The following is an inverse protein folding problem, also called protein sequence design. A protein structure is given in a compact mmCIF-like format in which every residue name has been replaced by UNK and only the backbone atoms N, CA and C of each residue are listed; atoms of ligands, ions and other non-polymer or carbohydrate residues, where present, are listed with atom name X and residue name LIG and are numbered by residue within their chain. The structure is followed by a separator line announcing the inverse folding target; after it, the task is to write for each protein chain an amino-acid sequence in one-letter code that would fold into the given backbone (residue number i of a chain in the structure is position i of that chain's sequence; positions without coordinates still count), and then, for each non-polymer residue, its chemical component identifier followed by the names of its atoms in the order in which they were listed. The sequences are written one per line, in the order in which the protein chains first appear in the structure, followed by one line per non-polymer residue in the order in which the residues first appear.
data_IF_477679080866
#
_entry.id   IF_477679080866
#
_cell.length_a   1.000
_cell.length_b   1.000
_cell.length_c   1.000
_cell.angle_alpha   90.00
_cell.angle_beta   90.00
_cell.angle_gamma   90.00
#
_symmetry.space_group_name_H-M   'P 1'
#
loop_
_entity.id
_entity.type
_entity.pdbx_description
1 polymer ?
#
# COMPACT_ATOMS: atom_id res chain seq x y z
N UNK A 1 -19.47 -21.48 12.50
CA UNK A 1 -19.07 -20.48 12.12
C UNK A 1 -17.80 -21.13 11.72
N UNK A 2 -17.00 -21.38 10.67
CA UNK A 2 -15.61 -22.06 10.43
C UNK A 2 -14.89 -20.81 9.48
N UNK A 3 -13.84 -21.25 10.03
CA UNK A 3 -12.47 -19.85 9.54
C UNK A 3 -11.46 -20.57 8.79
N UNK A 4 -11.03 -20.41 8.16
CA UNK A 4 -10.04 -21.21 7.79
C UNK A 4 -8.99 -20.59 7.16
N UNK A 5 -7.37 -20.74 7.01
CA UNK A 5 -6.53 -20.20 6.22
C UNK A 5 -5.58 -21.04 5.73
N UNK A 6 -5.16 -20.71 4.37
CA UNK A 6 -4.49 -21.42 3.71
C UNK A 6 -2.91 -22.12 4.42
N UNK A 7 -2.69 -23.07 3.87
CA UNK A 7 -1.62 -23.89 4.63
C UNK A 7 0.02 -22.93 4.76
N UNK A 8 -0.01 -21.45 3.76
CA UNK A 8 0.58 -20.46 3.70
C UNK A 8 0.51 -19.24 4.47
N UNK A 9 -0.66 -19.15 4.25
CA UNK A 9 -1.13 -17.88 5.29
C UNK A 9 -0.80 -16.46 3.84
N UNK A 10 -1.21 -16.57 3.19
CA UNK A 10 -1.33 -15.75 1.96
C UNK A 10 -2.02 -14.48 2.46
N UNK A 11 -3.03 -14.39 2.98
CA UNK A 11 -3.67 -13.34 3.50
C UNK A 11 -4.09 -13.33 5.01
N UNK A 12 -4.17 -12.56 5.39
CA UNK A 12 -4.84 -11.90 7.05
C UNK A 12 -6.09 -13.03 7.40
N UNK A 13 -5.91 -13.54 8.69
CA UNK A 13 -7.01 -13.65 9.46
C UNK A 13 -7.38 -13.72 10.69
N UNK A 14 -8.02 -13.26 11.34
CA UNK A 14 -7.91 -12.50 12.89
C UNK A 14 -9.25 -13.46 13.61
N UNK A 15 -9.52 -13.42 14.65
CA UNK A 15 -10.53 -13.62 15.54
C UNK A 15 -10.34 -12.59 16.81
N UNK A 16 -11.46 -12.02 17.18
CA UNK A 16 -11.44 -11.21 18.13
C UNK A 16 -12.81 -11.93 19.05
N UNK A 17 -13.34 -11.45 20.16
CA UNK A 17 -14.38 -11.77 21.49
C UNK A 17 -15.30 -9.88 21.22
N UNK A 18 -16.46 -10.22 21.43
CA UNK A 18 -17.61 -9.20 21.52
C UNK A 18 -18.59 -9.88 22.27
N UNK A 19 -18.66 -9.51 23.62
CA UNK A 19 -19.58 -10.40 24.51
C UNK A 19 -19.01 -11.32 25.04
N UNK A 20 -20.28 -12.27 24.48
CA UNK A 20 -20.08 -13.89 25.21
C UNK A 20 -19.31 -14.17 23.32
N UNK A 21 -19.65 -13.77 22.87
CA UNK A 21 -19.42 -14.38 21.29
C UNK A 21 -18.35 -14.12 20.45
N UNK A 22 -17.45 -14.53 19.39
CA UNK A 22 -16.00 -14.41 18.27
C UNK A 22 -17.11 -13.54 17.23
N UNK A 23 -15.84 -13.13 16.68
CA UNK A 23 -15.87 -12.28 15.50
C UNK A 23 -14.90 -12.74 14.77
N UNK A 24 -15.26 -12.65 13.05
CA UNK A 24 -13.87 -13.10 12.69
C UNK A 24 -13.85 -11.98 11.54
N UNK A 25 -12.70 -11.45 11.35
CA UNK A 25 -12.44 -10.38 10.49
C UNK A 25 -10.74 -11.20 9.51
N UNK A 26 -10.82 -10.48 7.97
CA UNK A 26 -9.46 -10.28 7.48
C UNK A 26 -8.59 -9.19 8.47
N UNK A 27 -9.05 -8.18 8.75
CA UNK A 27 -7.99 -7.45 9.74
C UNK A 27 -8.60 -6.56 11.08
N UNK A 28 -7.89 -6.29 11.60
CA UNK A 28 -7.78 -5.84 12.98
C UNK A 28 -8.56 -4.66 13.00
N UNK A 29 -8.68 -3.79 12.49
CA UNK A 29 -9.32 -2.35 12.29
C UNK A 29 -10.94 -2.85 12.11
N UNK A 30 -10.98 -3.68 12.05
CA UNK A 30 -13.05 -3.80 11.81
C UNK A 30 -12.94 -4.37 13.27
N UNK A 31 -12.20 -5.06 14.19
CA UNK A 31 -12.74 -5.16 15.95
C UNK A 31 -13.07 -3.75 16.11
N UNK A 32 -11.90 -2.86 16.23
CA UNK A 32 -12.34 -1.62 16.46
C UNK A 32 -13.22 -1.11 16.53
N UNK A 33 -13.80 -1.05 15.08
CA UNK A 33 -15.60 -0.47 14.96
C UNK A 33 -16.24 -1.06 15.18
N UNK A 34 -16.38 -2.24 15.96
CA UNK A 34 -17.52 -2.56 16.67
C UNK A 34 -17.24 -3.12 17.70
N UNK A 35 -16.25 -2.73 18.21
CA UNK A 35 -16.15 -2.48 20.22
C UNK A 35 -15.58 -3.94 20.11
N UNK A 36 -15.27 -4.88 19.33
CA UNK A 36 -14.42 -6.23 19.72
C UNK A 36 -12.91 -6.13 20.00
N UNK A 37 -12.60 -7.30 20.75
CA UNK A 37 -11.35 -7.40 21.51
C UNK A 37 -10.69 -8.02 20.42
N UNK A 38 -9.20 -7.71 20.25
CA UNK A 38 -8.41 -8.53 19.34
C UNK A 38 -8.23 -10.35 20.50
N UNK A 39 -8.00 -11.31 19.74
CA UNK A 39 -7.68 -12.35 20.16
C UNK A 39 -6.64 -13.00 20.05
N UNK A 40 -6.44 -13.60 19.14
CA UNK A 40 -5.47 -14.29 17.87
C UNK A 40 -5.76 -14.07 16.83
N UNK A 41 -4.69 -13.99 15.54
CA UNK A 41 -4.32 -14.12 14.23
C UNK A 41 -5.05 -16.44 14.19
N UNK A 42 -5.54 -16.25 12.85
CA UNK A 42 -5.99 -17.78 12.92
C UNK A 42 -4.25 -18.41 11.88
N UNK A 43 -4.25 -19.09 12.14
CA UNK A 43 -2.24 -19.89 11.62
C UNK A 43 -3.12 -20.34 10.49
N UNK A 44 -1.69 -20.04 9.79
CA UNK A 44 -1.28 -20.97 8.49
C UNK A 44 -1.87 -22.42 8.53
N UNK A 45 -2.95 -23.12 7.56
CA UNK A 45 -3.39 -24.35 7.47
C UNK A 45 -3.86 -24.67 8.63
N UNK A 46 -4.81 -23.70 9.49
CA UNK A 46 -5.72 -24.02 10.53
C UNK A 46 -7.32 -24.00 9.95
N UNK A 47 -8.16 -24.79 10.48
CA UNK A 47 -9.58 -24.55 10.79
C UNK A 47 -10.32 -23.93 11.74
N UNK A 48 -10.47 -22.73 12.01
CA UNK A 48 -11.81 -22.84 13.46
C UNK A 48 -12.95 -22.75 13.36
N UNK A 49 -13.62 -23.20 14.31
CA UNK A 49 -15.21 -23.77 14.26
C UNK A 49 -15.40 -23.14 15.41
N UNK A 50 -16.68 -22.17 15.46
CA UNK A 50 -17.12 -21.65 16.34
C UNK A 50 -18.49 -22.00 16.15
N UNK A 51 -18.88 -22.65 17.36
CA UNK A 51 -20.48 -23.13 17.81
C UNK A 51 -20.91 -22.55 19.09
N UNK A 52 -22.31 -23.46 19.31
CA UNK A 52 -22.27 -23.31 21.01
C UNK A 52 -21.30 -24.71 21.91
N UNK A 53 -20.73 -24.73 21.73
CA UNK A 53 -19.64 -25.57 22.53
C UNK A 53 -18.29 -24.36 22.65
N UNK A 54 -18.12 -23.25 22.04
CA UNK A 54 -17.10 -22.09 21.84
C UNK A 54 -16.26 -22.90 20.48
N UNK A 55 -15.00 -22.22 20.95
CA UNK A 55 -13.83 -21.87 19.71
C UNK A 55 -13.15 -23.14 19.90
N UNK A 56 -13.16 -23.92 18.68
CA UNK A 56 -12.27 -24.92 18.58
C UNK A 56 -11.41 -25.07 17.31
N UNK A 57 -10.04 -25.56 17.45
CA UNK A 57 -8.96 -25.30 16.37
C UNK A 57 -9.05 -26.68 15.98
N UNK A 58 -8.65 -27.19 14.58
CA UNK A 58 -8.04 -28.14 13.85
C UNK A 58 -6.72 -27.94 12.88
N UNK A 59 -5.57 -28.32 12.88
CA UNK A 59 -4.81 -28.13 11.51
C UNK A 59 -5.27 -29.30 10.37
N UNK A 60 -5.52 -28.67 9.57
CA UNK A 60 -5.87 -29.61 8.03
C UNK A 60 -4.58 -29.67 7.40
N UNK A 61 -3.18 -28.76 7.73
CA UNK A 61 -2.50 -28.66 7.28
C UNK A 61 -1.16 -29.19 8.22
N UNK A 62 -0.07 -30.06 8.34
CA UNK A 62 1.06 -29.77 9.21
C UNK A 62 2.28 -29.52 8.73
N UNK A 63 2.18 -28.92 7.17
CA UNK A 63 3.55 -28.00 6.77
C UNK A 63 2.70 -26.27 7.24
N UNK A 64 3.26 -26.08 7.70
CA UNK A 64 3.51 -24.58 8.33
C UNK A 64 4.23 -23.73 7.79
N UNK A 65 4.39 -22.66 6.39
CA UNK A 65 5.10 -21.88 6.28
C UNK A 65 4.60 -20.24 6.28
N UNK A 66 5.02 -19.57 6.84
CA UNK A 66 4.33 -18.47 6.63
C UNK A 66 4.72 -17.48 5.61
N UNK A 67 4.02 -17.56 5.06
CA UNK A 67 4.69 -16.92 3.25
C UNK A 67 3.35 -15.84 2.79
N UNK A 68 3.29 -14.65 3.73
CA UNK A 68 2.22 -13.71 3.66
C UNK A 68 2.19 -12.56 2.52
N UNK A 69 1.49 -12.43 1.79
CA UNK A 69 1.39 -11.71 0.77
C UNK A 69 2.18 -10.34 0.99
N UNK A 70 3.40 -10.05 0.74
CA UNK A 70 3.27 -8.28 1.15
C UNK A 70 2.71 -7.07 0.54
N UNK A 71 1.93 -7.38 -0.12
CA UNK A 71 0.74 -6.78 -0.59
C UNK A 71 -0.44 -5.76 0.15
N UNK A 72 -0.45 -6.72 1.36
CA UNK A 72 -1.35 -6.59 2.11
C UNK A 72 -0.62 -5.80 3.31
N UNK A 73 0.36 -5.52 3.22
CA UNK A 73 1.46 -4.49 4.01
C UNK A 73 1.33 -3.02 3.61
N UNK A 74 1.51 -3.41 1.56
CA UNK A 74 1.69 -2.35 0.95
C UNK A 74 0.80 -2.05 0.47
N UNK A 75 -0.49 -1.83 0.34
CA UNK A 75 -1.54 -2.02 -0.38
C UNK A 75 -2.94 -1.60 0.15
N UNK A 76 -3.42 -3.23 0.50
CA UNK A 76 -4.40 -3.56 0.77
C UNK A 76 -5.19 -2.82 1.96
N UNK A 77 -4.12 -3.60 3.15
CA UNK A 77 -4.81 -3.05 4.84
C UNK A 77 -4.79 -1.79 4.89
N UNK A 78 -5.84 -1.81 5.30
CA UNK A 78 -5.86 -0.31 6.44
C UNK A 78 -4.81 0.17 7.68
N UNK A 79 -3.99 1.09 7.54
CA UNK A 79 -3.00 1.56 8.35
C UNK A 79 -2.97 1.34 9.66
N UNK A 80 -4.32 0.95 9.99
CA UNK A 80 -4.55 1.28 11.68
C UNK A 80 -4.82 -0.56 11.86
N UNK A 81 -4.67 -1.08 10.79
CA UNK A 81 -4.70 -2.74 10.76
C UNK A 81 -2.88 -3.47 11.99
N UNK A 82 -3.39 -3.98 12.64
CA UNK A 82 -2.21 -5.44 12.77
C UNK A 82 -2.01 -6.63 11.89
N UNK A 83 -1.40 -6.93 11.80
CA UNK A 83 -1.51 -8.05 10.85
C UNK A 83 -0.07 -8.96 11.29
N UNK A 84 -0.17 -10.03 12.01
CA UNK A 84 0.75 -10.95 12.81
C UNK A 84 1.71 -10.78 13.43
N UNK A 85 0.84 -9.44 14.43
CA UNK A 85 1.93 -8.52 15.52
C UNK A 85 2.74 -7.26 14.94
N UNK A 86 2.78 -6.87 13.36
CA UNK A 86 3.04 -5.81 12.79
C UNK A 86 2.00 -4.81 12.70
N UNK A 87 2.36 -3.42 12.70
CA UNK A 87 1.09 -2.71 12.22
C UNK A 87 1.61 -2.64 10.93
N UNK A 88 0.94 -1.85 9.95
CA UNK A 88 0.62 -1.33 8.98
C UNK A 88 1.18 -0.32 8.64
N UNK A 89 0.65 0.91 9.34
CA UNK A 89 1.52 2.11 9.31
C UNK A 89 2.88 2.07 9.66
N UNK A 90 3.04 1.40 10.58
CA UNK A 90 4.77 1.14 11.65
C UNK A 90 5.66 0.37 10.40
N UNK A 91 4.91 -0.26 9.09
CA UNK A 91 5.80 -1.04 7.87
C UNK A 91 5.84 0.36 6.93
N UNK A 92 4.76 0.04 6.61
CA UNK A 92 4.55 2.04 5.73
C UNK A 92 5.74 3.27 5.93
N UNK A 93 5.59 3.44 7.44
CA UNK A 93 6.55 4.31 7.86
C UNK A 93 7.82 3.81 7.90
N UNK A 94 8.36 2.72 8.16
CA UNK A 94 9.82 2.16 8.03
C UNK A 94 10.11 2.03 6.67
N UNK A 95 9.33 1.64 5.43
CA UNK A 95 9.46 1.83 4.32
C UNK A 95 10.05 2.91 3.57
N UNK A 96 9.12 4.20 3.89
CA UNK A 96 9.65 5.81 3.51
C UNK A 96 10.83 5.84 4.63
N UNK A 97 11.60 5.43 5.10
CA UNK A 97 12.87 5.86 5.70
C UNK A 97 13.46 4.87 4.76
N UNK A 98 13.65 3.60 4.85
CA UNK A 98 14.54 2.89 4.12
C UNK A 98 14.55 3.32 2.77
N UNK A 99 13.52 3.82 2.23
CA UNK A 99 13.58 4.55 1.00
C UNK A 99 14.94 5.30 0.98
N UNK A 100 14.68 6.35 2.17
CA UNK A 100 15.45 8.08 2.21
C UNK A 100 16.66 7.21 2.16
N UNK A 101 17.23 6.18 3.26
CA UNK A 101 18.28 5.14 3.41
C UNK A 101 19.07 5.17 2.17
N UNK A 102 17.84 4.53 1.24
CA UNK A 102 18.75 3.87 0.16
C UNK A 102 18.86 5.23 -1.04
N UNK A 103 18.09 6.34 -1.35
CA UNK A 103 17.96 6.89 -2.79
C UNK A 103 17.85 8.42 -1.62
N UNK A 104 18.49 8.85 -0.89
CA UNK A 104 18.28 10.27 -0.89
C UNK A 104 18.68 11.40 -2.15
N UNK A 105 17.53 11.94 -2.09
CA UNK A 105 17.47 13.27 -3.07
C UNK A 105 17.50 14.57 -2.26
N UNK A 106 17.83 15.56 -3.04
CA UNK A 106 17.50 17.11 -2.60
C UNK A 106 16.03 17.36 -3.24
N UNK A 107 15.79 17.86 -2.03
CA UNK A 107 14.33 18.85 -2.78
C UNK A 107 13.62 19.31 -1.68
N UNK A 108 12.30 19.95 -2.05
CA UNK A 108 12.01 21.32 -1.01
C UNK A 108 10.80 20.66 0.24
N UNK A 109 9.97 19.66 -0.55
CA UNK A 109 9.18 18.64 0.30
C UNK A 109 9.03 17.54 -0.17
N UNK A 110 8.17 17.10 0.55
CA UNK A 110 8.17 15.24 0.56
C UNK A 110 6.07 15.13 0.46
N UNK A 111 5.38 14.81 -1.02
CA UNK A 111 4.33 14.55 -1.11
C UNK A 111 4.16 13.18 -0.93
N UNK A 112 2.93 12.70 -0.24
CA UNK A 112 2.67 11.23 -0.43
C UNK A 112 1.15 11.09 -1.39
N UNK A 113 1.53 10.01 -2.45
CA UNK A 113 -0.17 10.02 -2.70
C UNK A 113 -1.05 9.07 -1.78
N UNK A 114 -2.61 10.02 -1.67
CA UNK A 114 -3.25 9.39 -0.68
C UNK A 114 -4.13 7.98 -1.51
N UNK A 115 -4.47 7.04 -0.17
CA UNK A 115 -4.13 7.35 0.95
C UNK A 115 -2.91 6.10 1.49
N UNK A 116 -2.60 5.51 0.84
CA UNK A 116 -1.54 4.05 0.40
C UNK A 116 -0.18 4.65 1.06
N UNK A 117 0.22 5.79 0.53
CA UNK A 117 1.75 6.10 0.80
C UNK A 117 1.77 7.53 1.87
N UNK A 118 0.64 7.67 2.77
CA UNK A 118 0.93 8.42 3.86
C UNK A 118 1.85 8.16 4.43
N UNK A 119 2.07 7.65 4.99
CA UNK A 119 2.84 6.93 6.14
C UNK A 119 4.12 6.62 5.16
N UNK A 120 4.30 6.17 4.35
CA UNK A 120 5.80 6.04 3.77
C UNK A 120 6.12 7.08 3.72
N UNK A 121 5.31 8.37 2.84
CA UNK A 121 5.79 9.82 3.01
C UNK A 121 6.40 10.33 4.29
N UNK A 122 5.50 9.95 4.94
CA UNK A 122 6.31 10.09 6.88
C UNK A 122 7.24 10.12 6.81
N UNK A 123 7.38 8.58 6.51
CA UNK A 123 8.79 7.85 7.31
C UNK A 123 9.68 8.70 6.41
N UNK A 124 10.02 8.77 4.81
CA UNK A 124 11.23 9.47 4.25
C UNK A 124 11.34 10.53 4.62
N UNK A 125 10.01 11.94 4.83
CA UNK A 125 10.57 12.88 5.10
C UNK A 125 10.82 12.42 6.95
N UNK A 126 10.75 12.22 7.90
CA UNK A 126 11.33 12.36 8.96
C UNK A 126 12.78 12.06 9.31
N UNK A 127 13.17 10.79 7.86
CA UNK A 127 14.25 10.21 7.60
C UNK A 127 14.87 11.60 7.35
N UNK A 128 14.53 12.13 6.42
CA UNK A 128 15.12 13.06 5.13
C UNK A 128 15.63 14.54 5.80
N UNK A 129 14.66 14.75 7.26
CA UNK A 129 14.36 16.23 7.30
C UNK A 129 13.77 17.42 6.45
N UNK A 130 13.26 16.80 5.00
CA UNK A 130 12.17 17.41 4.38
C UNK A 130 11.10 17.62 5.04
N UNK A 131 10.78 18.57 4.67
CA UNK A 131 9.17 18.96 5.08
C UNK A 131 8.39 17.65 4.47
N UNK A 132 7.15 17.20 4.78
CA UNK A 132 5.90 16.26 4.72
C UNK A 132 5.08 17.46 4.62
N UNK A 133 4.56 17.54 3.47
CA UNK A 133 3.21 18.48 2.76
C UNK A 133 2.40 17.79 2.10
N UNK A 134 0.86 19.12 2.59
CA UNK A 134 -0.25 17.68 2.29
C UNK A 134 -0.25 18.59 0.15
N UNK A 135 0.72 18.44 -0.90
CA UNK A 135 0.81 18.40 -1.63
C UNK A 135 -0.67 18.21 -2.66
N UNK A 136 -0.97 16.71 -2.43
CA UNK A 136 -2.62 15.84 -3.13
C UNK A 136 -3.43 16.12 -2.10
N UNK A 137 -4.74 16.32 -2.54
CA UNK A 137 -6.04 15.63 -1.68
C UNK A 137 -6.72 15.04 -2.42
N UNK A 138 -7.12 14.10 -2.41
CA UNK A 138 -8.44 12.77 -2.19
C UNK A 138 -9.56 13.59 -2.25
N UNK A 139 -10.37 13.40 -3.66
CA UNK A 139 -11.71 14.14 -3.63
C UNK A 139 -12.32 13.02 -2.67
N UNK A 140 -13.52 13.42 -1.61
CA UNK A 140 -14.39 12.60 -0.96
C UNK A 140 -15.84 12.91 -1.47
N UNK A 141 -15.87 13.82 -2.74
CA UNK A 141 -17.47 13.93 -3.67
C UNK A 141 -17.31 12.92 -4.90
N UNK A 142 -16.17 12.15 -5.01
CA UNK A 142 -16.30 11.07 -6.13
C UNK A 142 -16.05 9.82 -5.46
N UNK A 143 -16.79 9.01 -5.67
CA UNK A 143 -17.70 7.61 -5.38
C UNK A 143 -17.32 7.11 -6.13
N UNK A 144 -16.31 5.68 -6.18
CA UNK A 144 -15.30 4.84 -6.69
C UNK A 144 -15.39 4.61 -8.21
N UNK A 145 -14.90 5.51 -9.04
CA UNK A 145 -14.97 6.16 -10.06
C UNK A 145 -14.42 4.72 -11.35
N UNK A 146 -13.99 3.41 -10.78
CA UNK A 146 -13.84 1.99 -11.17
C UNK A 146 -14.57 1.79 -12.11
N UNK A 147 -16.03 1.86 -12.28
CA UNK A 147 -16.86 0.97 -12.95
C UNK A 147 -17.55 2.09 -14.64
N UNK A 148 -16.68 2.81 -14.97
CA UNK A 148 -16.90 3.76 -16.25
C UNK A 148 -16.20 2.88 -17.10
N UNK A 149 -17.63 2.63 -18.24
CA UNK A 149 -17.36 1.89 -19.51
C UNK A 149 -16.33 2.44 -20.42
N UNK A 150 -16.17 3.82 -20.29
CA UNK A 150 -15.05 3.98 -21.65
C UNK A 150 -13.77 4.73 -20.96
N UNK A 151 -12.52 4.85 -21.40
CA UNK A 151 -10.98 5.35 -21.24
C UNK A 151 -11.49 6.69 -21.14
N UNK A 152 -12.29 7.63 -21.84
CA UNK A 152 -12.24 8.71 -21.62
C UNK A 152 -12.98 9.34 -20.58
N UNK A 153 -13.80 8.50 -19.73
CA UNK A 153 -14.93 8.60 -18.27
C UNK A 153 -13.87 7.98 -17.07
N UNK A 154 -12.97 7.61 -17.44
CA UNK A 154 -12.05 6.74 -16.12
C UNK A 154 -11.02 8.06 -16.60
N UNK A 155 -10.36 8.78 -17.38
CA UNK A 155 -9.35 9.65 -17.43
C UNK A 155 -9.32 10.83 -17.03
N UNK A 156 -11.43 11.58 -16.85
CA UNK A 156 -11.66 12.29 -16.22
C UNK A 156 -11.89 11.90 -14.64
N UNK A 157 -12.56 10.75 -14.75
CA UNK A 157 -12.44 10.21 -13.16
C UNK A 157 -11.12 10.28 -12.08
N UNK A 158 -9.67 10.32 -12.75
CA UNK A 158 -8.64 10.56 -12.28
C UNK A 158 -8.35 11.94 -11.77
N UNK A 159 -8.89 12.74 -12.55
CA UNK A 159 -8.69 14.24 -12.13
C UNK A 159 -9.59 14.52 -11.45
N UNK A 160 -10.78 13.96 -11.57
CA UNK A 160 -12.03 14.02 -10.18
C UNK A 160 -11.68 13.81 -8.95
N UNK A 161 -10.76 12.81 -8.94
CA UNK A 161 -10.22 11.82 -7.39
C UNK A 161 -8.88 12.27 -6.74
N UNK A 162 -8.46 12.81 -7.21
CA UNK A 162 -6.98 13.31 -6.97
C UNK A 162 -6.96 15.13 -7.46
N UNK A 163 -6.55 16.17 -6.65
CA UNK A 163 -6.46 16.90 -6.86
C UNK A 163 -4.77 17.98 -6.33
N UNK A 164 -4.24 18.73 -6.79
CA UNK A 164 -2.69 19.39 -6.76
C UNK A 164 -3.23 20.53 -5.47
N UNK A 165 -2.62 20.47 -4.39
CA UNK A 165 -2.39 21.88 -4.02
C UNK A 165 -1.63 23.31 -3.91
N UNK A 166 -2.13 23.53 -5.35
CA UNK A 166 -1.62 24.64 -5.92
C UNK A 166 -0.42 25.72 -5.07
N UNK A 167 -0.69 25.81 -4.12
CA UNK A 167 -0.39 27.12 -3.13
C UNK A 167 0.99 26.19 -2.07
N UNK A 168 1.15 24.84 -2.26
CA UNK A 168 1.95 23.55 -1.54
C UNK A 168 3.27 23.43 -2.74
N UNK A 169 2.41 23.07 -3.68
CA UNK A 169 3.55 22.70 -4.65
C UNK A 169 4.01 23.62 -5.64
N UNK A 170 3.39 24.74 -5.94
CA UNK A 170 3.79 25.83 -6.75
C UNK A 170 5.18 26.11 -6.78
N UNK A 171 6.24 26.11 -7.38
CA UNK A 171 7.68 26.59 -7.44
C UNK A 171 8.80 25.49 -6.35
N UNK A 172 8.13 24.35 -6.34
CA UNK A 172 8.71 23.42 -5.17
C UNK A 172 9.44 22.21 -6.38
N UNK A 173 10.89 22.07 -6.06
CA UNK A 173 10.62 20.35 -6.45
C UNK A 173 10.03 19.75 -5.10
N UNK A 174 9.42 18.55 -5.61
CA UNK A 174 8.80 17.67 -4.77
C UNK A 174 9.20 16.32 -5.30
N UNK A 175 9.34 15.25 -3.78
CA UNK A 175 9.27 14.14 -3.97
C UNK A 175 8.20 13.49 -3.32
N UNK A 176 7.81 12.99 -4.47
CA UNK A 176 5.95 11.97 -4.68
C UNK A 176 6.41 10.97 -4.58
N UNK A 177 5.85 10.30 -2.98
CA UNK A 177 6.14 8.83 -2.71
C UNK A 177 4.97 8.16 -2.86
N UNK A 178 4.55 7.74 -3.71
CA UNK A 178 3.49 6.43 -3.98
C UNK A 178 3.97 5.05 -3.83
N UNK A 179 3.01 3.89 -3.41
CA UNK A 179 3.17 2.60 -3.01
C UNK A 179 3.54 1.79 -3.90
N UNK A 180 3.23 1.90 -4.75
CA UNK A 180 3.53 1.05 -6.17
C UNK A 180 3.48 1.47 -7.50
N UNK A 181 3.75 1.31 -8.31
CA UNK A 181 3.47 1.14 -10.06
C UNK A 181 3.20 -0.15 -10.97
N UNK A 182 1.97 0.09 -11.14
CA UNK A 182 1.57 -1.55 -12.06
C UNK A 182 1.29 -1.07 -13.57
N UNK A 183 0.70 0.08 -14.26
CA UNK A 183 0.67 0.16 -15.03
C UNK A 183 1.29 1.33 -15.65
N UNK A 184 2.04 2.59 -14.79
CA UNK A 184 2.23 3.97 -14.73
C UNK A 184 1.72 4.50 -15.31
N UNK A 185 0.44 4.63 -15.69
CA UNK A 185 -1.14 5.42 -15.99
C UNK A 185 -1.63 6.36 -15.24
N UNK A 186 -1.68 5.97 -14.02
CA UNK A 186 -1.98 6.89 -12.52
C UNK A 186 -1.22 7.96 -12.20
N UNK A 187 0.26 7.04 -12.15
CA UNK A 187 1.55 7.85 -11.92
C UNK A 187 1.92 8.94 -13.16
N UNK A 188 1.83 9.04 -14.10
CA UNK A 188 2.31 9.83 -15.17
C UNK A 188 0.91 10.90 -15.08
N UNK A 189 -0.09 10.63 -14.76
CA UNK A 189 -1.35 11.55 -14.28
C UNK A 189 -0.94 12.33 -13.50
N UNK A 190 -0.66 11.89 -12.06
CA UNK A 190 -0.26 12.48 -11.02
C UNK A 190 1.10 13.56 -11.52
N UNK A 191 2.09 13.36 -12.13
CA UNK A 191 3.10 13.86 -12.37
C UNK A 191 2.71 15.16 -13.05
N UNK A 192 1.66 14.91 -14.31
CA UNK A 192 1.36 16.06 -14.90
C UNK A 192 0.73 16.61 -13.97
N UNK A 193 -0.48 16.72 -13.63
CA UNK A 193 -1.03 17.61 -12.21
C UNK A 193 -0.37 18.49 -11.55
N UNK A 194 1.00 17.55 -11.14
CA UNK A 194 2.09 18.59 -10.37
C UNK A 194 2.64 19.62 -10.76
N UNK A 195 3.11 19.11 -11.77
CA UNK A 195 3.59 20.27 -12.85
C UNK A 195 2.53 21.47 -13.49
N UNK A 196 1.62 21.04 -13.96
CA UNK A 196 0.01 22.05 -14.38
C UNK A 196 0.37 23.00 -12.71
N UNK A 197 0.19 22.14 -11.82
CA UNK A 197 0.11 23.03 -10.88
C UNK A 197 1.42 24.16 -10.19
N UNK A 198 2.53 23.84 -10.98
CA UNK A 198 3.93 24.61 -10.81
C UNK A 198 4.55 24.26 -10.23
N UNK A 199 4.88 22.73 -10.23
CA UNK A 199 6.10 21.89 -9.41
C UNK A 199 7.12 21.90 -10.41
N UNK A 200 8.30 22.39 -9.73
CA UNK A 200 9.77 22.34 -10.77
C UNK A 200 10.04 21.10 -10.84
N UNK A 201 10.50 20.48 -9.99
CA UNK A 201 11.32 18.85 -10.30
C UNK A 201 10.15 17.81 -9.65
N UNK A 202 9.81 17.20 -9.90
CA UNK A 202 9.03 15.60 -9.74
C UNK A 202 9.99 14.23 -9.44
N UNK A 203 10.53 14.04 -8.34
CA UNK A 203 11.15 13.31 -8.02
C UNK A 203 9.86 12.15 -7.56
N UNK A 204 10.06 10.93 -7.71
CA UNK A 204 9.23 9.77 -7.74
C UNK A 204 10.10 8.58 -7.14
N UNK A 205 9.42 7.96 -6.02
CA UNK A 205 9.66 7.31 -5.27
C UNK A 205 8.72 6.57 -4.41
N UNK A 206 9.01 5.28 -5.12
CA UNK A 206 8.18 3.73 -4.60
C UNK A 206 8.43 3.19 -3.67
N UNK A 207 7.92 2.94 -2.46
CA UNK A 207 7.54 1.95 -1.20
C UNK A 207 7.66 0.44 -1.68
N UNK A 208 7.81 0.58 -2.44
CA UNK A 208 7.81 -0.95 -2.92
C UNK A 208 8.86 -1.05 -3.99
N UNK A 209 9.67 -2.91 -3.95
CA UNK A 209 10.19 -3.10 -4.99
C UNK A 209 9.41 -2.82 -6.36
N UNK A 210 10.06 -2.98 -7.58
CA UNK A 210 9.62 -3.04 -9.01
C UNK A 210 8.63 -4.46 -8.64
N UNK A 211 7.40 -4.40 -9.54
CA UNK A 211 6.61 -4.78 -9.68
C UNK A 211 6.44 -5.87 -11.35
N UNK A 212 7.10 -7.05 -11.07
CA UNK A 212 7.71 -7.10 -12.28
C UNK A 212 6.89 -8.41 -12.62
N UNK A 213 5.93 -9.57 -12.36
CA UNK A 213 5.21 -10.66 -12.19
C UNK A 213 4.00 -10.67 -12.03
N UNK A 214 3.17 -11.43 -12.48
CA UNK A 214 2.02 -10.94 -12.86
C UNK A 214 1.41 -12.30 -11.00
N UNK A 215 0.26 -11.95 -10.02
CA UNK A 215 0.14 -12.41 -9.22
C UNK A 215 -1.58 -13.50 -9.74
N UNK A 216 -1.06 -15.16 -9.13
CA UNK A 216 -2.06 -15.64 -9.04
C UNK A 216 -2.90 -15.75 -7.73
N UNK A 217 -2.77 -15.20 -7.17
CA UNK A 217 -3.53 -15.12 -5.47
C UNK A 217 -4.32 -14.25 -5.17
N UNK A 218 -4.68 -13.39 -6.12
CA UNK A 218 -5.69 -12.49 -6.19
C UNK A 218 -5.81 -11.03 -6.20
N UNK A 219 -4.68 -10.70 -6.46
CA UNK A 219 -4.18 -9.47 -7.22
C UNK A 219 -4.46 -9.43 -8.26
N UNK A 220 -5.09 -8.03 -8.96
CA UNK A 220 -5.54 -8.34 -10.36
C UNK A 220 -4.80 -7.72 -11.17
N UNK A 221 -3.62 -8.24 -11.13
CA UNK A 221 -2.67 -8.44 -12.52
C UNK A 221 -2.22 -9.67 -13.20
N UNK A 222 -2.91 -9.67 -14.44
CA UNK A 222 -3.11 -11.19 -14.55
C UNK A 222 -2.06 -11.54 -15.53
N UNK A 223 -1.58 -10.34 -16.35
CA UNK A 223 -0.85 -10.84 -17.31
C UNK A 223 0.53 -9.87 -17.34
N UNK A 224 1.69 -10.78 -17.63
CA UNK A 224 3.30 -9.82 -17.88
C UNK A 224 2.82 -8.39 -18.90
N UNK A 225 2.02 -8.14 -19.97
CA UNK A 225 1.78 -6.70 -20.80
C UNK A 225 1.42 -5.69 -19.84
N UNK A 226 0.56 -6.22 -18.90
CA UNK A 226 0.14 -4.73 -18.71
C UNK A 226 1.11 -4.57 -17.37
N UNK A 227 2.14 -5.17 -16.97
CA UNK A 227 3.04 -4.52 -15.82
C UNK A 227 4.06 -4.15 -16.42
N UNK A 228 4.49 -2.16 -15.94
CA UNK A 228 5.02 -1.69 -16.85
C UNK A 228 6.74 -2.21 -16.09
N UNK A 229 6.51 -2.59 -15.15
CA UNK A 229 7.71 -3.02 -14.43
C UNK A 229 8.52 -4.78 -14.87
N UNK A 230 7.10 -5.31 -15.58
CA UNK A 230 8.25 -6.76 -16.86
C UNK A 230 9.07 -6.00 -17.62
N UNK A 231 8.18 -5.02 -18.66
CA UNK A 231 8.54 -4.52 -19.98
C UNK A 231 9.56 -3.61 -19.64
N UNK A 232 9.98 -3.15 -19.00
CA UNK A 232 10.98 -1.47 -19.25
C UNK A 232 11.83 -1.42 -17.86
N UNK A 233 13.01 -1.17 -18.25
CA UNK A 233 13.80 -0.54 -17.60
C UNK A 233 13.24 0.33 -16.28
N UNK A 234 13.83 0.53 -15.40
CA UNK A 234 13.45 2.02 -14.14
C UNK A 234 13.83 3.13 -14.84
N UNK A 235 14.48 3.47 -16.00
CA UNK A 235 14.85 4.31 -16.60
C UNK A 235 13.78 5.08 -17.53
N UNK A 236 13.31 3.51 -18.50
CA UNK A 236 12.13 4.15 -19.60
C UNK A 236 11.12 4.22 -18.52
N UNK A 237 11.13 3.79 -17.53
CA UNK A 237 9.66 4.01 -16.81
C UNK A 237 9.66 5.80 -16.24
N UNK A 238 10.62 5.62 -15.95
CA UNK A 238 11.22 7.37 -15.66
C UNK A 238 10.34 8.05 -16.40
N UNK A 239 10.95 7.84 -17.91
CA UNK A 239 10.31 8.95 -19.04
C UNK A 239 8.91 8.74 -19.21
N UNK A 240 8.51 7.46 -19.36
CA UNK A 240 7.10 7.29 -19.84
C UNK A 240 6.32 7.66 -19.11
N UNK A 241 6.71 7.75 -17.29
CA UNK A 241 5.94 8.72 -16.46
C UNK A 241 5.89 10.24 -16.25
N UNK A 242 7.15 10.59 -16.52
CA UNK A 242 7.69 12.01 -17.11
C UNK A 242 8.27 12.51 -15.87
N UNK A 243 8.83 11.79 -14.89
CA UNK A 243 9.32 12.24 -13.63
C UNK A 243 10.68 12.21 -13.98
N UNK A 244 11.31 13.26 -13.08
CA UNK A 244 12.86 13.66 -13.36
C UNK A 244 13.78 12.81 -12.72
N UNK A 245 13.11 12.11 -11.44
CA UNK A 245 13.98 10.59 -11.16
C UNK A 245 12.72 9.46 -10.44
N UNK A 246 13.81 8.20 -10.72
CA UNK A 246 12.19 7.40 -10.44
C UNK A 246 13.24 6.49 -9.41
N UNK A 247 12.80 5.69 -8.24
CA UNK A 247 13.55 5.05 -7.48
C UNK A 247 12.64 3.62 -6.66
N UNK A 248 12.98 2.86 -6.84
CA UNK A 248 12.41 1.65 -5.89
C UNK A 248 12.81 1.47 -4.92
N UNK A 249 12.13 1.28 -3.80
CA UNK A 249 12.83 0.17 -2.74
C UNK A 249 13.23 -1.21 -2.92
N UNK A 250 14.51 -1.53 -2.22
CA UNK A 250 14.87 -2.75 -2.35
C UNK A 250 14.29 -3.73 -1.47
N UNK A 251 13.81 -5.26 -2.58
CA UNK A 251 13.58 -6.28 -0.99
C UNK A 251 13.75 -6.41 0.16
N UNK A 252 15.24 -6.04 -0.09
CA UNK A 252 15.92 -6.24 1.38
C UNK A 252 15.35 -5.09 2.19
N UNK A 253 15.63 -4.35 1.68
CA UNK A 253 14.90 -2.69 2.82
C UNK A 253 13.34 -3.27 3.01
N UNK A 254 12.47 -3.35 2.21
CA UNK A 254 11.31 -4.07 2.47
C UNK A 254 10.83 -5.39 3.24
N UNK A 255 11.65 -6.19 3.37
CA UNK A 255 12.17 -7.41 4.23
C UNK A 255 12.22 -6.70 5.90
N UNK A 256 13.61 -6.08 5.71
CA UNK A 256 13.75 -5.02 7.24
C UNK A 256 12.77 -4.34 7.49
N UNK A 257 12.04 -3.90 6.90
CA UNK A 257 9.89 -3.14 7.23
C UNK A 257 9.59 -3.76 8.02
N UNK A 258 9.12 -4.89 7.49
CA UNK A 258 8.38 -6.25 8.49
C UNK A 258 9.06 -6.96 9.71
N UNK A 259 10.56 -6.46 9.82
CA UNK A 259 10.65 -7.12 10.90
C UNK A 259 10.43 -6.90 12.18
N UNK A 260 9.45 -7.42 13.28
CA UNK A 260 9.45 -7.09 14.54
C UNK A 260 10.24 -6.58 15.15
N UNK A 261 10.20 -5.44 16.01
CA UNK A 261 11.11 -5.00 16.63
C UNK A 261 10.41 -5.22 18.44
#
# INVERSE_FOLDING_TARGET
IYACRDKYGFHPLSIGTLGDGYVVASETCAFDVIGAKFLRDVEPGEIVTIDHHGLRSSAYSLFKRHRMCVMEYIYFARPDSDIEGCNVHTFRKRSGKYLFEEHPIEADIVVGVPDSSLSAAIGYAEASGIPYEMGLLKSKYVARTFIQPTQELRDKGVKMTLSPVRSVVGGKRVILIDDSIVRGTTSRKIITMLREAGATEVHVCIASPKYSSPCYYGVDTGTYEELIGANHSTEEIKEIIGADSLYFLSPEALYKASVRT
#
